data_IF_882776309269
#
_entry.id   IF_882776309269
#
_cell.length_a   1.000
_cell.length_b   1.000
_cell.length_c   1.000
_cell.angle_alpha   90.00
_cell.angle_beta   90.00
_cell.angle_gamma   90.00
#
_symmetry.space_group_name_H-M   'P 1'
#
loop_
_entity.id
_entity.type
_entity.pdbx_description
1 polymer ?
#
# COMPACT_ATOMS: atom_id res chain seq x y z
N UNK A 1 -10.71 -9.45 1.93
CA UNK A 1 -11.36 -8.50 2.45
C UNK A 1 -10.90 -7.18 2.48
N UNK A 2 -9.93 -7.56 3.61
CA UNK A 2 -8.98 -5.94 4.51
C UNK A 2 -7.92 -5.60 3.32
N UNK A 3 -7.21 -6.09 3.29
CA UNK A 3 -6.18 -5.74 1.71
C UNK A 3 -6.54 -5.22 0.86
N UNK A 4 -7.38 -5.18 0.25
CA UNK A 4 -8.05 -4.43 -1.26
C UNK A 4 -8.50 -2.66 -0.81
N UNK A 5 -9.31 -3.06 1.01
CA UNK A 5 -9.80 -2.02 1.49
C UNK A 5 -8.37 -1.12 1.12
N UNK A 6 -7.26 -1.52 2.06
CA UNK A 6 -6.14 -0.85 2.38
C UNK A 6 -5.49 -0.32 1.28
N UNK A 7 -5.52 -1.12 -0.29
CA UNK A 7 -4.96 -0.87 -1.59
C UNK A 7 -5.41 0.60 -1.83
N UNK A 8 -6.81 0.21 -2.17
CA UNK A 8 -8.03 1.40 -2.02
C UNK A 8 -7.74 2.56 -1.80
N UNK A 9 -7.37 2.76 -0.06
CA UNK A 9 -7.32 3.76 0.70
C UNK A 9 -6.05 4.48 -0.10
N UNK A 10 -4.65 3.80 0.06
CA UNK A 10 -3.12 4.32 -0.87
C UNK A 10 -3.70 4.61 -1.94
N UNK A 11 -4.39 4.24 -2.46
CA UNK A 11 -4.53 4.87 -4.29
C UNK A 11 -5.00 6.40 -4.34
N UNK A 12 -6.12 6.13 -3.67
CA UNK A 12 -7.02 7.64 -3.69
C UNK A 12 -6.11 8.88 -2.80
N UNK A 13 -5.39 8.28 -2.01
CA UNK A 13 -4.00 9.01 -1.30
C UNK A 13 -3.22 9.28 -2.35
N UNK A 14 -2.61 8.88 -3.09
CA UNK A 14 -1.63 9.37 -4.27
C UNK A 14 -2.39 9.84 -4.95
N UNK A 15 -3.40 9.39 -5.44
CA UNK A 15 -4.29 10.38 -6.53
C UNK A 15 -4.61 11.86 -6.15
N UNK A 16 -4.84 11.83 -5.05
CA UNK A 16 -5.00 12.92 -4.23
C UNK A 16 -3.81 14.07 -3.97
N UNK A 17 -2.61 13.31 -3.75
CA UNK A 17 -1.15 14.26 -3.84
C UNK A 17 -0.80 14.42 -4.48
N UNK A 18 -0.60 13.50 -5.97
CA UNK A 18 0.15 14.09 -7.36
C UNK A 18 1.62 13.58 -7.10
N UNK A 19 1.91 12.18 -6.12
CA UNK A 19 3.28 12.20 -5.50
C UNK A 19 3.72 11.13 -6.81
N UNK A 20 4.92 11.46 -7.43
CA UNK A 20 5.27 10.53 -8.56
C UNK A 20 6.20 9.38 -7.39
N UNK A 21 6.40 9.37 -6.18
CA UNK A 21 6.97 8.21 -5.21
C UNK A 21 6.10 8.24 -3.94
N UNK A 22 5.87 6.79 -3.59
CA UNK A 22 5.02 6.71 -2.46
C UNK A 22 6.20 5.42 -1.35
N UNK A 23 6.11 5.86 -0.30
CA UNK A 23 6.83 4.72 1.12
C UNK A 23 5.90 4.14 1.83
N UNK A 24 5.06 2.87 1.62
CA UNK A 24 4.06 2.62 2.45
C UNK A 24 4.48 1.80 3.74
N UNK A 25 4.21 2.03 4.77
CA UNK A 25 4.95 1.25 6.11
C UNK A 25 3.75 0.11 6.25
N UNK A 26 3.60 -1.21 5.91
CA UNK A 26 2.98 -2.18 6.47
C UNK A 26 3.07 -3.28 7.43
N UNK A 27 2.03 -3.05 8.42
CA UNK A 27 2.62 -3.74 9.87
C UNK A 27 2.35 -5.02 9.29
N UNK A 28 3.51 -6.12 9.93
CA UNK A 28 3.01 -7.51 9.63
C UNK A 28 1.86 -8.54 10.11
N UNK A 29 1.53 -7.35 10.86
CA UNK A 29 -0.30 -8.22 11.63
C UNK A 29 -1.32 -8.11 10.65
N UNK A 30 -1.13 -7.26 9.88
CA UNK A 30 -2.09 -6.69 9.03
C UNK A 30 -2.63 -7.21 7.31
N UNK A 31 -1.50 -6.94 7.25
CA UNK A 31 -1.21 -7.71 5.54
C UNK A 31 0.00 -8.27 5.05
N UNK A 32 -0.50 -9.26 3.86
CA UNK A 32 0.87 -9.68 3.20
C UNK A 32 1.39 -8.88 2.21
N UNK A 33 2.96 -8.12 2.57
CA UNK A 33 3.55 -7.71 1.62
C UNK A 33 3.25 -7.73 0.16
N UNK A 34 3.22 -8.94 -0.31
CA UNK A 34 3.67 -9.57 -1.90
C UNK A 34 2.02 -9.42 -2.08
N UNK A 35 0.74 -9.52 -1.37
CA UNK A 35 -0.33 -9.83 -1.79
C UNK A 35 -1.05 -8.45 -1.68
N UNK A 36 -0.85 -7.07 -0.90
CA UNK A 36 -0.81 -6.26 -1.09
C UNK A 36 -0.52 -5.42 -2.57
N UNK A 37 1.08 -5.79 -2.83
CA UNK A 37 1.70 -5.33 -3.94
C UNK A 37 0.64 -6.03 -5.60
N UNK A 38 0.29 -7.50 -5.45
CA UNK A 38 -0.39 -7.46 -6.36
C UNK A 38 -1.50 -7.22 -6.89
N UNK A 39 -2.06 -6.40 -5.69
CA UNK A 39 -3.57 -6.09 -5.44
C UNK A 39 -3.03 -4.34 -5.85
N UNK A 40 -2.30 -3.71 -5.74
CA UNK A 40 -2.34 -2.07 -5.84
C UNK A 40 -1.26 -2.28 -7.47
N UNK A 41 -0.78 -3.33 -7.93
CA UNK A 41 -0.21 -3.30 -9.11
C UNK A 41 -1.69 -3.83 -10.44
N UNK A 42 -2.37 -4.53 -9.67
CA UNK A 42 -3.50 -4.48 -10.56
C UNK A 42 -4.33 -2.95 -10.42
N UNK A 43 -5.06 -2.72 -9.76
CA UNK A 43 -5.90 -1.44 -9.33
C UNK A 43 -4.92 0.03 -10.05
N UNK A 44 -3.47 0.23 -10.09
CA UNK A 44 -2.75 1.06 -10.90
C UNK A 44 -2.62 0.77 -11.92
N UNK A 45 -3.13 -0.38 -12.62
CA UNK A 45 -2.51 -0.59 -14.03
C UNK A 45 -3.45 -0.24 -15.30
N UNK A 46 -2.89 0.79 -16.23
CA UNK A 46 -3.27 1.83 -17.02
C UNK A 46 -3.87 3.58 -16.88
N UNK A 47 -3.61 3.16 -14.99
CA UNK A 47 -3.90 4.80 -14.36
C UNK A 47 -2.45 5.59 -14.71
N UNK A 48 -2.50 6.86 -13.75
CA UNK A 48 -1.28 7.90 -13.71
C UNK A 48 -0.56 7.29 -12.43
N UNK A 49 -0.99 6.20 -11.82
CA UNK A 49 -0.30 5.87 -10.75
C UNK A 49 0.71 4.42 -11.21
N UNK A 50 0.51 4.02 -12.41
CA UNK A 50 1.33 3.17 -12.94
C UNK A 50 2.61 3.19 -13.19
N UNK A 51 3.05 4.44 -12.65
CA UNK A 51 4.69 4.88 -12.66
C UNK A 51 5.04 5.24 -11.91
N UNK A 52 4.15 5.45 -10.47
CA UNK A 52 4.32 5.35 -9.03
C UNK A 52 5.09 4.47 -8.36
N UNK A 53 6.42 5.02 -8.31
CA UNK A 53 7.36 3.87 -7.42
C UNK A 53 6.96 3.55 -6.01
N UNK A 54 6.36 2.57 -5.41
CA UNK A 54 5.86 2.17 -4.58
C UNK A 54 6.46 1.45 -3.41
N UNK A 55 7.48 1.86 -2.69
CA UNK A 55 8.42 1.06 -2.30
C UNK A 55 7.67 0.54 -0.45
N UNK A 56 7.68 -1.08 -0.19
CA UNK A 56 6.70 -1.60 0.91
C UNK A 56 7.46 -1.87 1.76
N UNK A 57 7.60 -1.59 3.09
CA UNK A 57 8.46 -2.02 4.15
C UNK A 57 7.42 -2.36 4.95
N UNK A 58 7.64 -3.65 5.26
CA UNK A 58 7.26 -4.40 6.62
C UNK A 58 7.61 -4.05 7.98
N UNK A 59 7.21 -3.76 8.88
CA UNK A 59 7.59 -3.07 10.19
C UNK A 59 6.82 -4.27 11.12
N UNK A 60 7.41 -5.20 12.23
CA UNK A 60 6.59 -5.68 13.28
C UNK A 60 6.18 -4.47 13.71
N UNK A 61 4.83 -5.19 14.21
CA UNK A 61 4.09 -4.40 15.13
C UNK A 61 4.41 -5.25 15.97
N UNK A 62 4.81 -4.59 17.20
CA UNK A 62 5.21 -3.98 18.98
C UNK A 62 3.75 -4.17 19.26
N UNK A 63 2.96 -5.56 19.71
CA UNK A 63 1.78 -5.13 20.53
C UNK A 63 2.31 -4.71 22.05
N UNK A 64 2.63 -3.60 22.63
CA UNK A 64 2.57 -3.39 23.83
C UNK A 64 1.47 -3.72 24.55
N UNK A 65 1.26 -4.84 25.41
CA UNK A 65 0.27 -5.33 26.69
C UNK A 65 -0.02 -4.07 27.40
N UNK A 66 -0.98 -3.63 27.61
CA UNK A 66 -0.67 -2.27 29.04
C UNK A 66 -0.63 -3.11 30.32
#
# INVERSE_FOLDING_TARGET
MHEQKSVQFVVEQLEQSGAKKAKLKLGLMVANPKTFKEIYDLQVRGTSLENVKLEIESIPIEVKCP
#
